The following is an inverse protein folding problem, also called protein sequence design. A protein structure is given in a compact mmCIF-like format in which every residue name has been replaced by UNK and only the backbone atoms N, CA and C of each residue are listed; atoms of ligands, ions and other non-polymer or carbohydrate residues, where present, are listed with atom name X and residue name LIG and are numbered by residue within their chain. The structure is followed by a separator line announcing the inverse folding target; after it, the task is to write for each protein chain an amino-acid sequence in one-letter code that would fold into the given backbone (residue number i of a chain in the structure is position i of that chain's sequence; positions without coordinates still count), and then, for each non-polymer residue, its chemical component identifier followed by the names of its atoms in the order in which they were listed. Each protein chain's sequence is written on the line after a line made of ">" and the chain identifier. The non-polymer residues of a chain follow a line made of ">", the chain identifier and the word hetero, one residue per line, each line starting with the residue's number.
data_IF_770402834908
#
_entry.id   IF_770402834908
#
_cell.length_a   1.000
_cell.length_b   1.000
_cell.length_c   1.000
_cell.angle_alpha   90.00
_cell.angle_beta   90.00
_cell.angle_gamma   90.00
#
_symmetry.space_group_name_H-M   'P 1'
#
loop_
_entity.id
_entity.type
_entity.pdbx_description
1 polymer ?
#
# COMPACT_ATOMS: atom_id res chain seq x y z
N UNK A 1 -52.50 29.94 4.39
CA UNK A 1 -51.72 29.10 3.94
C UNK A 1 -50.39 29.43 2.98
N UNK A 2 -49.33 29.19 3.36
CA UNK A 2 -48.12 28.80 2.42
C UNK A 2 -47.05 30.49 2.16
N UNK A 3 -46.56 31.00 3.14
CA UNK A 3 -45.49 31.57 2.99
C UNK A 3 -44.21 31.10 4.14
N UNK A 4 -43.93 30.22 3.60
CA UNK A 4 -42.34 29.94 4.40
C UNK A 4 -41.54 28.96 3.59
N UNK A 5 -40.27 29.24 3.95
CA UNK A 5 -38.96 28.93 3.94
C UNK A 5 -38.38 28.15 2.45
N UNK A 6 -37.97 29.73 2.03
CA UNK A 6 -36.80 29.76 0.99
C UNK A 6 -35.99 30.78 0.64
N UNK A 7 -35.14 30.97 1.88
CA UNK A 7 -34.21 32.26 2.32
C UNK A 7 -32.84 31.66 2.71
N UNK A 8 -32.94 30.51 3.05
CA UNK A 8 -31.94 30.20 4.06
C UNK A 8 -30.57 29.85 4.00
N UNK A 9 -30.09 29.38 2.17
CA UNK A 9 -29.13 29.10 1.74
C UNK A 9 -28.60 30.18 0.32
N UNK A 10 -29.25 30.80 -0.22
CA UNK A 10 -28.36 31.38 -0.79
C UNK A 10 -28.06 33.21 -0.43
N UNK A 11 -28.46 33.79 0.57
CA UNK A 11 -27.63 34.46 1.14
C UNK A 11 -26.32 34.27 2.04
N UNK A 12 -25.71 33.00 1.93
CA UNK A 12 -24.68 33.21 2.81
C UNK A 12 -23.20 32.64 1.75
N UNK A 13 -23.77 32.74 0.29
CA UNK A 13 -22.80 33.17 -0.92
C UNK A 13 -22.36 34.54 -1.30
N UNK A 14 -22.95 35.20 -0.93
CA UNK A 14 -22.56 36.54 -0.82
C UNK A 14 -21.96 37.45 0.03
N UNK A 15 -21.84 36.73 1.35
CA UNK A 15 -20.94 38.05 2.30
C UNK A 15 -19.67 37.61 2.20
N UNK A 16 -18.84 38.84 1.92
CA UNK A 16 -17.33 37.83 2.14
C UNK A 16 -17.01 37.75 3.95
N UNK A 17 -16.09 36.24 3.71
CA UNK A 17 -15.90 35.57 4.70
C UNK A 17 -15.37 36.61 5.80
N UNK A 18 -15.80 37.08 6.41
CA UNK A 18 -14.94 38.22 7.58
C UNK A 18 -13.71 37.11 8.29
N UNK A 19 -12.20 37.56 7.59
CA UNK A 19 -11.74 37.03 8.54
C UNK A 19 -11.51 36.70 10.14
N UNK A 20 -12.28 37.54 11.13
CA UNK A 20 -12.75 37.42 12.14
C UNK A 20 -13.23 36.50 12.66
N UNK A 21 -14.22 35.69 11.85
CA UNK A 21 -14.53 34.15 12.12
C UNK A 21 -13.78 33.16 12.37
N UNK A 22 -13.03 33.32 11.25
CA UNK A 22 -11.80 32.27 11.05
C UNK A 22 -10.81 32.02 12.53
N UNK A 23 -10.34 33.29 12.99
CA UNK A 23 -9.64 33.21 14.31
C UNK A 23 -10.74 33.19 15.42
N UNK A 24 -11.82 33.66 15.61
CA UNK A 24 -12.69 32.93 16.40
C UNK A 24 -13.05 31.96 16.91
N UNK A 25 -13.29 31.58 15.37
CA UNK A 25 -13.65 29.58 15.73
C UNK A 25 -12.29 29.12 15.95
N UNK A 26 -11.13 29.15 15.51
CA UNK A 26 -9.83 28.50 15.98
C UNK A 26 -9.44 28.61 17.18
N UNK A 27 -9.94 30.29 18.07
CA UNK A 27 -9.61 30.44 19.27
C UNK A 27 -10.51 29.51 20.04
N UNK A 28 -11.93 29.05 19.60
CA UNK A 28 -12.85 28.60 20.53
C UNK A 28 -12.81 27.15 20.67
N UNK A 29 -11.69 26.68 20.06
CA UNK A 29 -11.89 25.23 19.61
C UNK A 29 -10.96 24.41 20.61
N UNK A 30 -10.46 24.82 21.55
CA UNK A 30 -9.68 24.48 22.87
C UNK A 30 -10.76 24.72 23.84
N UNK A 31 -12.06 25.25 23.84
CA UNK A 31 -13.15 25.10 24.69
C UNK A 31 -14.05 24.26 24.86
N UNK A 32 -14.16 23.47 23.48
CA UNK A 32 -15.61 22.47 22.77
C UNK A 32 -15.09 21.04 23.54
N UNK A 33 -15.91 20.43 23.17
CA UNK A 33 -15.55 18.86 22.90
C UNK A 33 -16.93 18.76 22.41
N UNK A 34 -16.70 17.01 22.21
CA UNK A 34 -17.91 16.35 21.52
C UNK A 34 -18.46 16.70 19.86
N UNK A 35 -19.41 16.15 20.04
CA UNK A 35 -19.78 17.20 18.59
C UNK A 35 -20.12 18.63 17.92
N UNK A 36 -19.52 19.17 19.43
CA UNK A 36 -19.37 20.88 18.77
C UNK A 36 -18.22 21.13 18.40
N UNK A 37 -17.31 20.41 18.55
CA UNK A 37 -15.49 20.34 18.00
C UNK A 37 -15.65 19.93 16.47
N UNK A 38 -16.73 19.12 15.75
CA UNK A 38 -16.79 18.65 14.65
C UNK A 38 -17.61 19.71 14.01
N UNK A 39 -18.41 20.08 14.35
CA UNK A 39 -19.22 21.23 13.69
C UNK A 39 -18.65 22.03 13.69
N UNK A 40 -17.60 22.69 14.53
CA UNK A 40 -16.56 23.78 14.49
C UNK A 40 -15.33 23.63 13.31
N UNK A 41 -15.28 22.13 13.78
CA UNK A 41 -13.98 22.12 12.32
C UNK A 41 -14.82 22.16 11.13
N UNK A 42 -15.58 21.59 10.91
CA UNK A 42 -16.20 21.59 9.55
C UNK A 42 -16.59 23.00 9.02
N UNK A 43 -17.37 23.94 9.70
CA UNK A 43 -17.17 25.12 9.95
C UNK A 43 -15.91 26.02 9.17
N UNK A 44 -14.59 25.93 10.12
CA UNK A 44 -13.61 26.09 9.36
C UNK A 44 -13.12 25.86 8.31
N UNK A 45 -13.32 24.67 8.30
CA UNK A 45 -12.89 24.01 7.07
C UNK A 45 -13.33 24.47 5.89
N UNK A 46 -15.13 25.04 5.76
CA UNK A 46 -15.63 25.11 5.10
C UNK A 46 -15.17 26.58 4.74
N UNK A 47 -14.85 27.69 5.71
CA UNK A 47 -14.64 29.19 5.43
C UNK A 47 -12.95 29.02 4.95
N UNK A 48 -12.10 28.26 5.05
CA UNK A 48 -10.65 28.04 4.87
C UNK A 48 -10.92 27.71 3.26
N UNK A 49 -11.77 26.81 2.99
CA UNK A 49 -11.76 25.82 1.51
C UNK A 49 -12.53 26.85 0.25
N UNK A 50 -13.32 27.94 1.07
CA UNK A 50 -14.18 28.89 0.31
C UNK A 50 -13.33 30.52 0.48
N UNK A 51 -12.64 30.72 1.11
CA UNK A 51 -11.90 31.29 1.03
C UNK A 51 -10.74 31.63 -0.56
N UNK A 52 -11.61 32.19 -1.33
CA UNK A 52 -11.21 32.74 -2.38
C UNK A 52 -9.55 33.69 -2.31
N UNK A 53 -8.44 33.03 -3.08
CA UNK A 53 -7.46 33.51 -3.19
C UNK A 53 -7.57 34.92 -3.90
N UNK A 54 -7.94 36.19 -2.71
CA UNK A 54 -8.03 37.13 -3.30
C UNK A 54 -6.93 37.41 -4.38
N UNK A 55 -7.60 38.56 -5.24
CA UNK A 55 -7.09 38.84 -6.81
C UNK A 55 -4.71 38.99 -6.74
N UNK A 56 -4.39 38.94 -5.47
CA UNK A 56 -2.88 39.27 -5.21
C UNK A 56 -2.75 38.10 -4.16
N UNK A 57 -3.31 36.96 -3.84
CA UNK A 57 -2.60 35.95 -3.12
C UNK A 57 -2.86 35.91 -1.99
N UNK A 58 -3.15 37.37 -1.04
CA UNK A 58 -3.12 37.49 0.19
C UNK A 58 -3.22 36.00 0.89
N UNK A 59 -2.43 36.17 2.41
CA UNK A 59 -2.53 34.69 2.67
C UNK A 59 -3.93 34.92 3.93
N UNK A 60 -4.15 33.48 4.35
CA UNK A 60 -5.47 33.61 4.95
C UNK A 60 -5.18 34.81 6.60
N UNK A 61 -5.62 35.60 6.50
CA UNK A 61 -5.40 36.19 7.61
C UNK A 61 -5.82 34.91 8.89
N UNK A 62 -4.83 35.22 10.07
CA UNK A 62 -4.97 34.31 11.19
C UNK A 62 -4.24 33.00 10.70
N UNK A 63 -4.00 32.60 9.70
CA UNK A 63 -3.49 31.05 9.07
C UNK A 63 -2.23 30.37 10.73
N UNK A 64 -1.48 31.70 10.99
CA UNK A 64 -0.76 30.96 12.29
C UNK A 64 -1.41 30.92 13.29
N UNK A 65 -2.60 31.37 14.17
CA UNK A 65 -3.27 31.13 14.91
C UNK A 65 -4.21 29.58 14.75
N UNK A 66 -4.22 29.63 13.34
CA UNK A 66 -5.42 28.84 13.15
C UNK A 66 -4.49 27.17 13.47
N UNK A 67 -3.17 27.41 12.33
CA UNK A 67 -2.26 26.34 12.45
C UNK A 67 -1.68 25.74 14.04
N UNK A 68 -1.63 26.80 15.11
CA UNK A 68 -1.33 26.75 16.55
C UNK A 68 -2.83 25.83 16.74
N UNK A 69 -3.84 26.07 16.82
CA UNK A 69 -5.30 25.60 17.68
C UNK A 69 -5.19 24.28 17.35
N UNK A 70 -5.13 24.35 15.63
CA UNK A 70 -5.51 23.06 14.83
C UNK A 70 -4.72 21.70 15.48
N UNK A 71 -3.36 22.71 15.44
CA UNK A 71 -2.03 21.37 15.36
C UNK A 71 -2.14 20.51 16.77
N UNK A 72 -2.48 21.83 17.98
CA UNK A 72 -2.74 21.24 19.40
C UNK A 72 -3.93 20.09 19.47
N UNK A 73 -4.97 21.28 18.62
CA UNK A 73 -6.17 19.98 18.77
C UNK A 73 -5.67 18.12 18.27
N UNK A 74 -5.35 19.02 17.09
CA UNK A 74 -5.00 17.28 16.00
C UNK A 74 -4.08 16.62 17.08
N UNK A 75 -3.01 16.97 18.04
CA UNK A 75 -2.13 16.32 19.24
C UNK A 75 -2.74 15.78 20.41
N UNK A 76 -4.26 16.18 20.38
CA UNK A 76 -5.08 15.87 21.89
C UNK A 76 -5.89 15.01 21.92
N UNK A 77 -6.76 14.76 20.10
CA UNK A 77 -7.89 14.21 20.66
C UNK A 77 -7.38 12.88 20.23
N UNK A 78 -8.31 11.84 19.78
CA UNK A 78 -8.16 10.52 19.70
C UNK A 78 -9.30 10.14 18.58
N UNK A 79 -9.96 10.90 18.40
CA UNK A 79 -11.43 10.78 17.63
C UNK A 79 -11.01 10.96 15.77
N UNK A 80 -10.63 9.49 14.61
CA UNK A 80 -10.37 9.41 13.67
C UNK A 80 -10.85 10.80 12.57
N UNK A 81 -12.32 11.13 13.02
CA UNK A 81 -12.94 12.33 12.44
C UNK A 81 -12.34 13.75 12.29
N UNK A 82 -12.48 14.00 13.97
CA UNK A 82 -11.92 14.79 14.27
C UNK A 82 -10.58 15.44 13.73
N UNK A 83 -9.66 14.00 13.37
CA UNK A 83 -8.03 14.35 12.71
C UNK A 83 -7.97 14.21 11.48
N UNK A 84 -8.87 13.57 10.52
CA UNK A 84 -9.78 13.90 9.09
C UNK A 84 -9.36 15.26 9.21
N UNK A 85 -10.36 16.38 9.71
CA UNK A 85 -11.36 17.65 10.05
C UNK A 85 -9.80 18.44 10.12
N UNK A 86 -8.93 17.96 10.81
CA UNK A 86 -7.86 18.88 11.44
C UNK A 86 -6.95 18.96 10.75
N UNK A 87 -6.72 17.74 9.87
CA UNK A 87 -5.41 17.61 8.78
C UNK A 87 -6.05 18.34 7.54
N UNK A 88 -7.69 17.89 7.21
CA UNK A 88 -8.35 18.86 5.81
C UNK A 88 -7.81 20.24 5.70
N UNK A 89 -7.78 20.75 7.35
CA UNK A 89 -7.69 22.17 7.66
C UNK A 89 -6.34 22.57 7.35
N UNK A 90 -5.46 21.85 7.62
CA UNK A 90 -3.86 21.78 8.05
C UNK A 90 -3.17 22.04 6.29
N UNK A 91 -3.66 21.15 5.81
CA UNK A 91 -3.68 21.03 3.85
C UNK A 91 -4.22 21.90 3.20
N UNK A 92 -5.48 22.34 3.25
CA UNK A 92 -6.07 23.72 2.35
C UNK A 92 -5.28 24.77 3.34
N UNK A 93 -4.97 25.29 4.49
CA UNK A 93 -4.24 26.22 4.96
C UNK A 93 -2.60 26.33 4.07
N UNK A 94 -2.17 25.54 3.98
CA UNK A 94 -0.71 24.75 2.96
C UNK A 94 -0.68 24.96 2.02
N UNK A 95 -1.56 24.80 1.19
CA UNK A 95 -2.17 24.80 -0.44
C UNK A 95 -2.34 26.42 -0.82
N UNK A 96 -2.55 27.31 0.21
CA UNK A 96 -3.06 28.71 0.10
C UNK A 96 -1.84 29.40 0.90
N UNK A 97 -0.95 28.96 1.59
CA UNK A 97 -0.08 29.96 1.81
C UNK A 97 1.22 30.45 0.52
N UNK A 98 1.43 31.83 1.67
CA UNK A 98 2.54 32.51 0.43
C UNK A 98 3.86 31.89 0.76
N UNK A 99 4.58 31.93 -0.43
CA UNK A 99 5.68 31.48 -0.70
C UNK A 99 6.87 30.97 0.36
N UNK A 100 6.56 31.96 1.16
CA UNK A 100 7.63 32.71 2.27
C UNK A 100 7.48 31.52 3.69
N UNK A 101 5.91 31.66 3.47
CA UNK A 101 5.35 31.03 5.03
C UNK A 101 5.25 29.17 4.66
N UNK A 102 5.12 29.30 3.73
CA UNK A 102 4.69 27.60 2.94
C UNK A 102 5.51 26.65 3.27
N UNK A 103 7.17 27.07 3.95
CA UNK A 103 7.91 25.64 4.37
C UNK A 103 7.60 26.09 5.75
N UNK A 104 7.65 26.88 6.70
CA UNK A 104 7.02 26.65 8.02
C UNK A 104 5.79 25.76 8.13
N UNK A 105 4.77 25.81 7.32
CA UNK A 105 3.53 25.43 7.80
C UNK A 105 3.88 23.65 7.37
N UNK A 106 4.40 23.59 6.10
CA UNK A 106 4.93 22.39 5.65
C UNK A 106 5.76 21.33 6.83
N UNK A 107 6.58 22.13 7.60
CA UNK A 107 7.79 21.52 8.33
C UNK A 107 6.42 21.54 9.63
N UNK A 108 5.72 22.28 10.18
CA UNK A 108 4.97 21.62 11.41
C UNK A 108 3.91 20.65 10.98
N UNK A 109 3.48 20.78 9.86
CA UNK A 109 2.75 19.53 9.53
C UNK A 109 3.25 18.13 9.32
N UNK A 110 4.31 18.33 8.81
CA UNK A 110 5.32 17.24 8.94
C UNK A 110 5.95 16.35 10.33
N UNK A 111 6.27 17.35 11.02
CA UNK A 111 6.37 16.59 12.32
C UNK A 111 5.32 16.71 13.15
N UNK A 112 4.37 16.97 12.91
CA UNK A 112 3.27 16.85 14.16
C UNK A 112 2.74 15.04 13.34
N UNK A 113 2.69 15.28 12.14
CA UNK A 113 2.66 13.56 11.67
C UNK A 113 3.63 12.63 11.86
N UNK A 114 4.76 13.10 12.16
CA UNK A 114 5.91 11.79 12.33
C UNK A 114 6.21 11.65 13.86
N UNK A 115 5.16 12.86 14.42
CA UNK A 115 4.71 12.12 15.99
C UNK A 115 3.80 11.52 16.06
N UNK A 116 2.47 11.64 15.54
CA UNK A 116 1.31 11.13 15.66
C UNK A 116 1.41 8.92 15.06
N UNK A 117 2.79 8.98 14.22
CA UNK A 117 2.90 8.09 13.81
C UNK A 117 3.97 7.30 14.26
N UNK A 118 4.16 7.80 15.36
CA UNK A 118 5.02 7.13 16.72
C UNK A 118 4.13 6.92 18.04
N UNK A 119 2.44 7.29 17.55
CA UNK A 119 1.57 6.87 18.56
C UNK A 119 1.64 5.90 18.65
N UNK A 120 0.95 5.11 20.16
CA UNK A 120 0.89 3.82 20.38
C UNK A 120 -0.52 3.01 20.34
N UNK A 121 -1.31 4.42 19.62
CA UNK A 121 -3.01 3.25 19.37
C UNK A 121 -2.88 3.61 17.54
N UNK A 122 -2.64 2.41 17.52
CA UNK A 122 -2.25 2.28 16.07
C UNK A 122 -3.44 2.72 14.73
N UNK A 123 -4.35 3.11 15.30
CA UNK A 123 -5.66 3.52 14.28
C UNK A 123 -5.02 5.02 14.38
N UNK A 124 -4.15 6.44 15.52
CA UNK A 124 -3.83 7.03 14.97
C UNK A 124 -2.38 6.95 14.05
N UNK A 125 -2.14 6.07 14.15
CA UNK A 125 -0.18 5.49 14.16
C UNK A 125 -0.87 5.62 12.22
N UNK A 126 -1.61 4.58 11.85
CA UNK A 126 -2.17 4.53 10.64
C UNK A 126 -2.98 5.60 9.88
N UNK A 127 -3.34 6.19 10.62
CA UNK A 127 -4.35 7.64 10.12
C UNK A 127 -3.16 8.64 9.87
N UNK A 128 -2.38 9.05 10.75
CA UNK A 128 -1.35 9.62 10.64
C UNK A 128 -0.11 9.43 8.96
N UNK A 129 0.19 7.93 8.94
CA UNK A 129 0.75 8.05 7.73
C UNK A 129 0.63 7.61 7.18
N UNK A 130 -1.03 7.37 6.42
CA UNK A 130 -1.99 7.88 5.57
C UNK A 130 -2.07 9.41 5.04
N UNK A 131 -2.20 9.90 6.13
CA UNK A 131 -2.54 11.68 6.06
C UNK A 131 -1.33 12.01 5.56
N UNK A 132 0.73 11.81 6.00
CA UNK A 132 1.30 12.29 5.19
C UNK A 132 1.36 11.39 4.02
N UNK A 133 1.35 10.22 3.31
CA UNK A 133 1.30 9.50 2.17
C UNK A 133 0.18 10.71 0.99
N UNK A 134 -1.12 10.87 1.73
CA UNK A 134 -2.11 11.63 0.94
C UNK A 134 -1.14 13.29 0.52
N UNK A 135 -1.08 13.61 1.83
CA UNK A 135 -0.01 15.02 1.61
C UNK A 135 0.89 14.76 0.56
N UNK A 136 1.76 14.16 0.95
CA UNK A 136 3.14 13.61 -0.57
C UNK A 136 2.34 13.76 -1.86
N UNK A 137 1.16 12.53 -1.73
CA UNK A 137 0.81 12.84 -3.00
C UNK A 137 0.06 14.11 -4.00
N UNK A 138 -0.41 15.18 -3.17
CA UNK A 138 -1.03 16.20 -3.62
C UNK A 138 -0.09 17.63 -3.51
N UNK A 139 1.02 17.30 -2.68
CA UNK A 139 1.99 18.53 -2.74
C UNK A 139 3.86 18.12 -2.87
N UNK A 140 4.27 18.78 -3.98
CA UNK A 140 5.83 17.99 -4.74
C UNK A 140 6.69 18.37 -3.20
N UNK A 141 6.47 19.97 -2.65
CA UNK A 141 6.99 20.26 -1.05
C UNK A 141 7.21 19.54 -0.23
N UNK A 142 6.00 18.34 0.06
CA UNK A 142 6.34 17.90 0.90
C UNK A 142 7.22 16.56 0.55
N UNK A 143 7.46 16.10 -0.04
CA UNK A 143 8.15 14.85 -0.76
C UNK A 143 9.60 15.82 -0.81
N UNK A 144 9.66 17.06 -0.78
CA UNK A 144 11.30 17.47 -1.06
C UNK A 144 11.62 17.64 0.38
N UNK A 145 10.72 18.53 1.31
CA UNK A 145 11.09 18.59 2.86
C UNK A 145 11.27 17.75 3.75
N UNK A 146 10.70 16.32 3.58
CA UNK A 146 10.70 15.44 4.03
C UNK A 146 12.58 14.64 3.60
N UNK A 147 12.83 14.77 2.40
CA UNK A 147 14.52 13.99 2.17
C UNK A 147 15.36 14.63 2.35
N UNK A 148 15.15 15.99 1.62
CA UNK A 148 16.42 17.38 1.43
C UNK A 148 16.60 17.91 2.60
N UNK A 149 15.28 18.16 3.02
CA UNK A 149 16.12 18.94 4.70
C UNK A 149 16.58 17.75 5.65
N UNK A 150 16.76 16.30 5.49
CA UNK A 150 16.90 15.02 6.55
C UNK A 150 15.91 15.30 7.56
N UNK A 151 15.42 15.83 8.21
CA UNK A 151 14.37 15.72 9.15
C UNK A 151 13.69 14.95 9.47
N UNK A 152 12.97 14.59 8.56
CA UNK A 152 12.14 13.11 8.47
C UNK A 152 13.20 11.48 8.34
N UNK A 153 14.12 11.66 7.52
CA UNK A 153 15.20 10.82 7.58
C UNK A 153 15.83 10.89 8.79
N UNK A 154 16.65 11.50 9.49
CA UNK A 154 16.84 11.30 11.04
C UNK A 154 16.08 10.98 12.26
N UNK A 155 14.96 11.56 12.07
CA UNK A 155 13.58 10.67 12.87
C UNK A 155 13.20 9.37 12.44
N UNK A 156 12.92 9.07 11.06
CA UNK A 156 13.09 7.25 10.60
C UNK A 156 13.76 6.31 11.36
N UNK A 157 15.38 7.12 10.95
CA UNK A 157 16.77 6.59 11.74
C UNK A 157 16.28 6.29 13.32
N UNK A 158 15.93 7.29 13.99
CA UNK A 158 15.74 7.20 15.33
C UNK A 158 14.69 6.25 15.91
N UNK A 159 13.46 6.21 14.94
CA UNK A 159 12.16 4.90 15.01
C UNK A 159 12.36 3.54 14.59
N UNK A 160 13.18 3.78 13.97
CA UNK A 160 14.15 2.10 13.36
C UNK A 160 14.78 1.66 14.61
N UNK A 161 15.91 2.46 15.08
CA UNK A 161 16.89 2.18 16.42
C UNK A 161 16.48 1.37 17.52
N UNK A 162 14.96 2.10 18.15
CA UNK A 162 14.38 1.63 19.32
C UNK A 162 14.28 0.34 19.88
N UNK A 163 14.77 -0.57 18.41
CA UNK A 163 14.42 -2.11 18.72
C UNK A 163 15.42 -2.53 19.93
N UNK A 164 16.23 -2.00 20.27
CA UNK A 164 17.49 -2.72 21.25
C UNK A 164 17.40 -2.62 23.37
N UNK A 165 16.55 -1.50 23.54
CA UNK A 165 16.65 -0.77 24.99
C UNK A 165 15.94 -1.18 25.89
N UNK A 166 14.39 -2.06 24.93
CA UNK A 166 13.61 -3.01 25.73
C UNK A 166 13.68 -4.01 25.90
N UNK A 167 14.48 -5.22 27.17
CA UNK A 167 14.27 -6.38 27.29
C UNK A 167 13.16 -6.51 28.05
N UNK A 168 12.25 -7.22 27.91
CA UNK A 168 10.76 -7.37 28.76
C UNK A 168 9.97 -7.69 27.64
N UNK A 169 9.66 -8.54 26.89
CA UNK A 169 8.01 -8.96 26.16
C UNK A 169 7.12 -8.79 25.82
N UNK A 170 6.71 -7.29 25.88
CA UNK A 170 5.35 -6.44 26.13
C UNK A 170 5.74 -4.95 25.08
N UNK A 171 6.90 -4.52 24.91
CA UNK A 171 7.30 -3.66 24.74
C UNK A 171 7.43 -3.77 23.22
N UNK A 172 7.76 -4.80 22.81
CA UNK A 172 8.62 -5.55 21.18
C UNK A 172 7.51 -5.02 20.11
N UNK A 173 6.08 -5.61 20.10
CA UNK A 173 4.85 -5.31 19.62
C UNK A 173 4.24 -3.63 19.65
N UNK A 174 4.73 -2.52 20.70
CA UNK A 174 4.42 -1.31 20.12
C UNK A 174 5.04 -1.00 18.99
N UNK A 175 6.43 -0.88 18.92
CA UNK A 175 7.17 -0.05 17.81
C UNK A 175 6.79 -0.87 16.73
N UNK A 176 6.52 -1.60 16.47
CA UNK A 176 6.20 -2.92 14.82
C UNK A 176 5.38 -1.52 13.95
N UNK A 177 4.17 -1.20 14.40
CA UNK A 177 3.47 -0.84 13.47
C UNK A 177 4.15 0.81 13.48
N UNK A 178 4.65 1.30 14.33
CA UNK A 178 5.25 2.64 13.60
C UNK A 178 6.53 2.75 12.56
N UNK A 179 7.08 1.38 13.00
CA UNK A 179 8.49 1.37 12.15
C UNK A 179 8.28 0.79 10.65
N UNK A 180 7.29 -0.44 10.84
CA UNK A 180 6.57 -0.52 9.35
C UNK A 180 5.87 0.81 8.65
N UNK A 181 5.36 1.38 8.68
CA UNK A 181 4.90 2.34 8.57
C UNK A 181 5.69 3.45 8.23
N UNK A 182 7.40 3.72 8.78
CA UNK A 182 8.05 4.57 8.51
C UNK A 182 8.96 3.85 7.66
N UNK A 183 8.92 2.61 7.41
CA UNK A 183 9.39 1.67 6.04
C UNK A 183 8.26 1.88 4.96
N UNK A 184 7.18 1.72 4.97
CA UNK A 184 6.51 2.08 3.94
C UNK A 184 5.91 3.62 3.80
N UNK A 185 6.82 4.48 4.15
CA UNK A 185 7.06 6.11 3.69
C UNK A 185 8.36 5.98 3.28
N UNK A 186 9.35 5.62 3.25
CA UNK A 186 10.30 5.42 2.75
C UNK A 186 10.45 4.64 1.19
N UNK A 187 9.88 3.67 1.27
CA UNK A 187 9.91 2.70 0.15
C UNK A 187 8.53 3.97 -0.79
N UNK A 188 8.03 4.08 -0.36
CA UNK A 188 6.98 5.62 -1.32
C UNK A 188 7.67 6.93 -1.81
N UNK A 189 8.75 7.17 -0.92
CA UNK A 189 9.66 8.29 -1.19
C UNK A 189 10.86 7.83 -2.32
N UNK A 190 11.04 7.00 -2.58
CA UNK A 190 12.36 5.89 -3.10
C UNK A 190 11.64 6.11 -4.41
N UNK A 191 10.36 5.92 -4.48
CA UNK A 191 9.53 5.43 -5.80
C UNK A 191 9.85 6.78 -6.80
N UNK A 192 10.32 7.91 -5.75
CA UNK A 192 10.54 9.47 -6.26
C UNK A 192 12.08 9.79 -7.45
N UNK A 193 12.19 9.69 -8.70
CA UNK A 193 13.53 9.95 -9.35
C UNK A 193 14.07 11.21 -9.38
N UNK A 194 13.23 12.27 -8.40
CA UNK A 194 13.33 13.83 -8.78
C UNK A 194 13.54 14.18 -7.41
N UNK A 195 13.94 13.55 -6.31
CA UNK A 195 14.38 14.12 -4.85
C UNK A 195 15.96 13.92 -4.33
N UNK A 196 16.41 15.57 -4.15
CA UNK A 196 17.68 15.06 -3.44
C UNK A 196 17.66 14.87 -2.04
N UNK A 197 18.50 14.05 -2.07
CA UNK A 197 18.31 13.16 -0.76
C UNK A 197 19.14 13.65 0.34
N UNK A 198 19.10 14.22 1.66
CA UNK A 198 20.28 14.66 2.17
C UNK A 198 21.40 13.23 2.40
N UNK A 199 22.77 13.71 1.97
CA UNK A 199 23.54 11.87 1.98
C UNK A 199 23.63 11.82 2.99
N UNK A 200 23.92 12.88 3.91
CA UNK A 200 24.51 12.62 5.45
C UNK A 200 23.22 11.51 6.63
N UNK A 201 22.12 12.01 6.45
CA UNK A 201 21.15 11.43 7.11
C UNK A 201 20.06 10.05 6.49
N UNK A 202 20.79 10.15 5.30
CA UNK A 202 20.13 8.73 4.40
C UNK A 202 21.62 7.63 4.60
N UNK A 203 22.91 8.25 5.02
CA UNK A 203 24.05 7.15 5.12
C UNK A 203 23.56 6.92 6.25
N UNK A 204 22.93 7.31 7.61
CA UNK A 204 22.66 6.70 9.07
C UNK A 204 21.75 5.84 8.59
N UNK A 205 20.67 6.69 8.09
CA UNK A 205 19.24 5.20 7.85
C UNK A 205 19.90 3.92 7.10
N UNK A 206 20.69 4.08 6.05
CA UNK A 206 21.20 2.92 5.85
C UNK A 206 22.36 1.99 6.48
N UNK A 207 22.80 2.89 7.56
CA UNK A 207 23.55 1.76 8.24
C UNK A 207 22.45 0.65 9.09
N UNK A 208 21.51 1.57 9.73
CA UNK A 208 19.94 0.78 10.43
C UNK A 208 19.54 -0.01 9.37
N UNK A 209 19.26 0.52 8.35
CA UNK A 209 18.06 -0.26 7.77
C UNK A 209 18.94 -1.70 7.09
N UNK A 210 20.11 -1.99 7.18
CA UNK A 210 21.06 -2.96 6.64
C UNK A 210 21.12 -4.23 8.37
N UNK A 211 20.85 -3.47 9.09
CA UNK A 211 21.02 -4.36 10.99
C UNK A 211 19.71 -4.86 10.41
N UNK A 212 18.65 -4.23 9.95
CA UNK A 212 17.24 -4.73 10.17
C UNK A 212 17.07 -6.10 9.19
N UNK A 213 17.86 -5.70 7.61
CA UNK A 213 17.20 -6.34 6.35
C UNK A 213 18.44 -8.11 6.59
N UNK A 214 19.09 -8.37 7.57
CA UNK A 214 19.56 -9.61 7.79
C UNK A 214 20.63 -10.35 7.16
N UNK A 215 21.08 -11.61 7.08
CA UNK A 215 21.73 -12.50 6.05
C UNK A 215 20.68 -13.02 5.27
N UNK A 216 20.98 -13.08 3.60
CA UNK A 216 20.18 -13.23 2.57
C UNK A 216 19.71 -14.09 2.21
N UNK A 217 19.25 -15.78 3.57
CA UNK A 217 19.44 -16.72 2.70
C UNK A 217 17.46 -17.35 3.18
N UNK A 218 16.75 -16.95 3.63
CA UNK A 218 15.25 -17.27 3.36
C UNK A 218 14.66 -16.78 2.07
N UNK A 219 13.84 -16.97 1.93
CA UNK A 219 12.52 -16.82 1.22
C UNK A 219 11.59 -15.34 1.69
N UNK A 220 11.99 -14.25 1.77
CA UNK A 220 11.40 -13.42 2.75
C UNK A 220 9.94 -12.70 2.39
N UNK A 221 8.84 -12.42 3.09
CA UNK A 221 7.74 -12.12 2.64
C UNK A 221 8.03 -10.60 2.53
N UNK A 222 7.69 -9.90 1.68
CA UNK A 222 7.56 -8.39 1.09
C UNK A 222 6.93 -7.47 2.22
N UNK A 223 5.88 -8.16 2.91
CA UNK A 223 4.81 -7.41 4.00
C UNK A 223 5.85 -7.75 5.05
N UNK A 224 6.77 -8.20 5.45
CA UNK A 224 7.14 -8.14 6.17
C UNK A 224 8.51 -7.03 6.72
N UNK A 225 8.51 -6.66 7.99
CA UNK A 225 9.98 -5.46 7.86
C UNK A 225 11.08 -5.72 7.33
N UNK A 226 11.62 -7.17 7.40
CA UNK A 226 12.85 -7.55 6.86
C UNK A 226 12.33 -7.27 5.34
N UNK A 227 11.63 -7.76 4.82
CA UNK A 227 11.22 -7.81 3.68
C UNK A 227 11.48 -6.40 3.05
N UNK A 228 10.39 -5.64 3.54
CA UNK A 228 10.82 -3.66 3.40
C UNK A 228 12.11 -3.31 3.29
N UNK A 229 12.98 -4.03 4.72
CA UNK A 229 14.39 -3.60 4.23
C UNK A 229 15.40 -4.11 3.44
N UNK A 230 15.19 -4.90 3.19
CA UNK A 230 16.29 -5.82 1.91
C UNK A 230 15.49 -4.75 0.68
N UNK A 231 14.25 -4.78 0.44
CA UNK A 231 13.75 -3.98 -0.92
C UNK A 231 14.24 -2.62 -0.76
N UNK A 232 14.63 -1.58 0.44
CA UNK A 232 14.61 -0.37 0.62
C UNK A 232 16.10 0.19 0.53
N UNK A 233 17.08 -1.09 0.85
CA UNK A 233 18.57 -0.45 1.05
C UNK A 233 19.29 -0.54 -0.39
N UNK A 234 19.20 -1.71 -1.45
CA UNK A 234 19.55 -0.96 -2.70
C UNK A 234 18.45 0.78 -3.34
N UNK A 235 18.01 0.66 -3.33
CA UNK A 235 16.98 1.74 -3.54
C UNK A 235 17.43 2.94 -2.92
N UNK A 236 17.85 2.93 -1.63
CA UNK A 236 18.27 4.41 -0.69
C UNK A 236 20.01 4.38 -1.44
N UNK A 237 20.81 3.65 -1.25
CA UNK A 237 22.26 3.69 -2.34
C UNK A 237 22.29 3.98 -3.48
N UNK A 238 21.01 3.75 -4.40
CA UNK A 238 21.05 3.93 -5.86
C UNK A 238 21.14 5.65 -5.39
N UNK A 239 20.28 6.20 -4.39
CA UNK A 239 19.83 7.75 -4.54
C UNK A 239 21.11 8.32 -4.08
N UNK A 240 21.90 7.78 -3.73
CA UNK A 240 23.04 8.43 -3.16
C UNK A 240 23.93 8.16 -4.39
N UNK A 241 24.35 7.23 -5.02
CA UNK A 241 24.98 6.81 -5.87
C UNK A 241 24.71 8.13 -7.31
N UNK A 242 23.48 8.40 -7.71
CA UNK A 242 23.03 9.64 -8.74
C UNK A 242 23.30 10.77 -8.29
N UNK A 243 23.55 11.32 -7.19
CA UNK A 243 23.67 12.67 -7.09
C UNK A 243 25.44 13.33 -7.53
N UNK A 244 26.23 12.32 -7.95
CA UNK A 244 27.40 12.56 -8.78
C UNK A 244 27.11 12.38 -10.61
N UNK A 245 27.71 13.01 -11.01
CA UNK A 245 27.31 13.44 -12.54
C UNK A 245 28.47 12.51 -12.97
N UNK A 246 27.99 11.72 -14.10
CA UNK A 246 28.31 10.58 -15.12
C UNK A 246 28.11 9.23 -14.69
N UNK A 247 26.62 8.81 -15.27
CA UNK A 247 26.64 7.28 -15.67
C UNK A 247 25.24 6.83 -15.90
N UNK A 248 24.28 8.27 -15.85
CA UNK A 248 22.78 7.82 -16.10
C UNK A 248 22.05 7.40 -17.54
N UNK A 249 23.10 7.24 -18.28
CA UNK A 249 22.64 7.04 -19.90
C UNK A 249 23.02 5.19 -20.15
N UNK A 250 24.23 5.06 -19.33
CA UNK A 250 24.86 3.66 -19.66
C UNK A 250 24.39 2.92 -18.46
N UNK A 251 23.88 3.72 -16.84
CA UNK A 251 23.35 2.70 -16.07
C UNK A 251 21.81 2.27 -16.16
N UNK A 252 21.06 3.30 -17.18
CA UNK A 252 19.64 3.09 -17.49
C UNK A 252 19.51 2.34 -18.82
N UNK A 253 20.30 2.44 -19.43
CA UNK A 253 20.25 1.17 -20.66
C UNK A 253 20.84 -0.03 -19.84
N UNK A 254 21.86 -0.13 -18.84
CA UNK A 254 22.06 -1.57 -17.82
C UNK A 254 20.58 -2.20 -17.48
N UNK A 255 20.19 -0.97 -16.95
CA UNK A 255 18.98 -1.60 -15.70
C UNK A 255 17.59 -1.61 -17.01
N UNK A 256 17.41 -0.92 -17.98
CA UNK A 256 16.56 -1.67 -19.24
C UNK A 256 16.93 -2.86 -19.94
N UNK A 257 18.08 -3.11 -20.06
CA UNK A 257 19.00 -4.75 -20.31
C UNK A 257 18.60 -5.68 -19.24
N UNK A 258 18.65 -5.23 -17.97
CA UNK A 258 18.06 -6.16 -16.60
C UNK A 258 16.27 -6.34 -16.77
N UNK A 259 16.08 -5.51 -16.83
CA UNK A 259 14.47 -5.34 -16.77
C UNK A 259 13.53 -6.29 -18.24
N UNK A 260 14.44 -6.19 -19.39
CA UNK A 260 14.34 -7.03 -20.28
C UNK A 260 14.55 -8.97 -20.02
N UNK A 261 15.61 -8.57 -19.40
CA UNK A 261 16.02 -10.04 -19.02
C UNK A 261 15.25 -10.53 -18.12
N UNK A 262 14.85 -9.55 -16.63
CA UNK A 262 14.09 -10.48 -15.84
C UNK A 262 12.76 -10.63 -16.60
N UNK A 263 11.87 -10.02 -17.71
CA UNK A 263 10.95 -10.02 -18.17
C UNK A 263 11.07 -11.47 -19.26
N UNK A 264 12.01 -11.14 -19.75
CA UNK A 264 12.60 -12.68 -20.61
C UNK A 264 12.20 -14.30 -19.66
N UNK A 265 13.30 -13.89 -18.80
CA UNK A 265 13.25 -15.04 -17.50
C UNK A 265 12.11 -15.28 -17.51
N UNK A 266 10.55 -14.35 -16.92
CA UNK A 266 9.24 -14.55 -16.50
C UNK A 266 8.61 -15.25 -17.96
N UNK A 267 8.77 -14.73 -19.12
CA UNK A 267 7.86 -15.38 -20.41
C UNK A 267 9.00 -17.05 -20.62
N UNK A 268 10.10 -17.23 -20.48
CA UNK A 268 10.60 -18.30 -20.23
C UNK A 268 9.86 -19.65 -19.46
N UNK A 269 9.95 -19.08 -17.77
CA UNK A 269 8.90 -19.81 -17.07
C UNK A 269 7.60 -19.57 -17.16
N UNK A 270 7.20 -18.52 -17.82
CA UNK A 270 5.47 -19.06 -17.66
C UNK A 270 5.33 -20.11 -19.63
N UNK A 271 6.17 -19.76 -20.59
CA UNK A 271 6.55 -21.10 -21.24
C UNK A 271 6.95 -22.34 -21.08
N UNK A 272 7.64 -22.76 -20.54
CA UNK A 272 7.96 -23.77 -19.42
C UNK A 272 6.53 -24.42 -19.04
N UNK A 273 5.71 -23.32 -18.10
CA UNK A 273 4.92 -23.83 -17.31
C UNK A 273 3.90 -24.56 -18.08
N UNK A 274 3.76 -23.55 -20.04
CA UNK A 274 2.63 -24.29 -20.49
C UNK A 274 3.64 -25.36 -21.16
N UNK A 275 4.42 -25.45 -21.25
CA UNK A 275 5.07 -26.68 -22.24
C UNK A 275 4.82 -27.95 -21.23
N UNK A 276 4.77 -27.70 -19.64
CA UNK A 276 4.70 -28.85 -18.33
C UNK A 276 3.24 -28.97 -18.58
N UNK A 277 2.26 -27.87 -18.60
CA UNK A 277 0.82 -28.01 -18.74
C UNK A 277 0.48 -28.97 -20.00
N UNK A 278 0.63 -28.95 -21.03
CA UNK A 278 0.35 -29.59 -22.20
C UNK A 278 1.03 -30.90 -21.99
N UNK A 279 2.30 -30.92 -21.53
CA UNK A 279 2.42 -32.71 -21.63
C UNK A 279 2.15 -33.25 -20.68
N UNK A 280 1.17 -32.49 -18.99
CA UNK A 280 0.53 -33.39 -18.22
C UNK A 280 -0.90 -33.44 -19.14
N UNK A 281 -2.14 -32.82 -20.12
CA UNK A 281 -2.92 -33.22 -20.91
C UNK A 281 -2.53 -34.15 -21.81
N UNK A 282 -1.52 -34.43 -22.57
CA UNK A 282 -1.11 -35.60 -23.24
C UNK A 282 -0.63 -36.40 -22.50
N UNK A 283 -0.33 -36.78 -21.27
CA UNK A 283 -0.35 -37.95 -20.90
C UNK A 283 -1.55 -38.26 -20.29
N UNK A 284 -2.54 -37.28 -19.62
CA UNK A 284 -4.05 -37.56 -19.00
C UNK A 284 -4.63 -38.39 -20.76
N UNK A 285 -4.48 -37.94 -22.01
CA UNK A 285 -5.33 -38.38 -23.19
C UNK A 285 -4.64 -39.49 -23.38
N UNK A 286 -3.34 -39.63 -23.06
CA UNK A 286 -2.93 -41.11 -23.59
C UNK A 286 -2.98 -42.41 -22.46
N UNK A 287 -3.06 -41.98 -21.30
CA UNK A 287 -3.89 -42.67 -19.89
C UNK A 287 -5.39 -43.18 -20.70
N UNK A 288 -5.88 -42.36 -20.99
CA UNK A 288 -7.42 -42.64 -21.20
C UNK A 288 -7.46 -42.91 -22.68
N UNK A 289 -7.35 -43.37 -23.49
CA UNK A 289 -7.09 -44.12 -24.91
C UNK A 289 -6.43 -45.59 -24.23
N UNK A 290 -6.05 -45.75 -23.67
CA UNK A 290 -4.88 -46.79 -23.11
C UNK A 290 -6.45 -47.93 -22.51
N UNK A 291 -6.70 -46.82 -21.07
CA UNK A 291 -8.30 -47.06 -20.62
C UNK A 291 -9.20 -47.45 -21.40
N UNK A 292 -9.41 -47.08 -22.17
CA UNK A 292 -10.57 -47.38 -23.79
C UNK A 292 -10.47 -48.83 -24.50
N UNK A 293 -8.87 -48.61 -24.67
CA UNK A 293 -8.08 -49.98 -25.00
C UNK A 293 -8.98 -51.18 -24.20
N UNK A 294 -8.13 -50.97 -23.02
CA UNK A 294 -8.18 -52.29 -22.41
C UNK A 294 -9.91 -52.65 -21.97
N UNK A 295 -10.67 -51.74 -21.70
CA UNK A 295 -12.26 -51.68 -21.93
C UNK A 295 -12.87 -52.65 -22.81
N UNK A 296 -12.35 -52.51 -24.08
CA UNK A 296 -12.65 -52.87 -25.45
C UNK A 296 -11.56 -54.05 -25.09
N UNK A 297 -10.91 -54.31 -24.88
CA UNK A 297 -10.05 -56.12 -24.89
C UNK A 297 -10.99 -56.79 -23.79
N UNK A 298 -10.94 -56.16 -22.93
CA UNK A 298 -12.08 -56.68 -21.89
C UNK A 298 -13.35 -57.24 -22.23
N UNK A 299 -14.14 -56.24 -22.89
CA UNK A 299 -15.33 -56.64 -23.59
C UNK A 299 -15.33 -57.75 -24.56
N UNK A 300 -14.63 -57.96 -25.53
CA UNK A 300 -13.77 -58.88 -26.29
C UNK A 300 -13.37 -59.98 -26.13
N UNK A 301 -13.22 -59.92 -24.85
CA UNK A 301 -12.71 -61.08 -24.49
C UNK A 301 -13.67 -61.89 -23.05
N UNK A 302 -14.76 -60.79 -22.37
CA UNK A 302 -15.85 -61.66 -22.10
C UNK A 302 -16.80 -61.93 -23.32
N UNK A 303 -17.01 -61.61 -24.22
CA UNK A 303 -17.88 -62.38 -25.62
C UNK A 303 -17.05 -63.04 -26.05
N UNK A 304 -15.58 -63.71 -26.59
CA UNK A 304 -15.26 -64.45 -26.72
C UNK A 304 -15.31 -65.58 -25.64
N UNK A 305 -15.09 -65.55 -24.39
CA UNK A 305 -15.79 -66.83 -23.43
C UNK A 305 -17.33 -66.84 -23.40
N UNK A 306 -18.31 -65.94 -23.79
CA UNK A 306 -19.65 -66.32 -24.05
C UNK A 306 -19.62 -67.07 -25.21
N UNK A 307 -18.86 -66.93 -26.26
CA UNK A 307 -19.15 -67.49 -27.80
C UNK A 307 -19.00 -69.12 -27.61
N UNK A 308 -17.49 -69.25 -27.00
CA UNK A 308 -16.96 -70.50 -26.49
C UNK A 308 -18.10 -71.62 -25.74
N UNK A 309 -18.77 -70.74 -24.55
CA UNK A 309 -19.98 -71.44 -23.77
C UNK A 309 -20.69 -71.81 -24.63
N UNK A 310 -21.18 -70.96 -25.77
CA UNK A 310 -22.30 -71.44 -26.48
C UNK A 310 -22.14 -72.52 -27.20
N UNK A 311 -20.76 -72.45 -27.91
CA UNK A 311 -20.76 -73.27 -29.27
C UNK A 311 -20.01 -74.94 -28.18
N UNK A 312 -19.71 -75.11 -27.37
CA UNK A 312 -19.42 -76.18 -26.23
C UNK A 312 -21.45 -76.66 -25.84
N UNK A 313 -21.74 -75.57 -25.45
CA UNK A 313 -23.48 -76.12 -25.39
C UNK A 313 -23.99 -76.91 -26.41
N UNK A 314 -23.65 -76.59 -27.75
CA UNK A 314 -24.38 -76.89 -29.04
C UNK A 314 -23.24 -78.06 -29.22
N UNK A 315 -22.32 -78.12 -29.10
CA UNK A 315 -21.64 -79.73 -29.52
C UNK A 315 -21.78 -80.95 -28.31
N UNK A 316 -22.39 -80.47 -26.95
CA UNK A 316 -22.63 -81.04 -25.91
C UNK A 316 -24.24 -81.52 -26.33
N UNK A 317 -25.21 -80.63 -26.79
CA UNK A 317 -26.26 -81.25 -27.83
C UNK A 317 -26.41 -81.45 -28.93
N UNK A 318 -25.53 -82.30 -29.39
CA UNK A 318 -24.87 -82.62 -30.99
C UNK A 318 -24.71 -84.21 -30.65
N UNK A 319 -24.26 -84.59 -29.18
CA UNK A 319 -23.45 -85.50 -29.35
C UNK A 319 -24.78 -86.28 -28.35
N UNK A 320 -25.20 -85.30 -27.92
CA UNK A 320 -26.65 -86.31 -27.26
C UNK A 320 -27.20 -86.70 -28.25
N UNK A 321 -27.54 -86.39 -29.78
CA UNK A 321 -28.45 -86.45 -30.92
C UNK A 321 -28.00 -87.59 -31.53
N UNK A 322 -26.51 -87.60 -31.55
CA UNK A 322 -25.73 -88.72 -32.44
C UNK A 322 -25.32 -89.76 -31.26
N UNK A 323 -26.04 -89.40 -29.97
CA UNK A 323 -25.84 -91.00 -29.31
C UNK A 323 -27.89 -91.36 -29.07
N UNK A 324 -28.37 -90.68 -29.57
CA UNK A 324 -29.66 -91.27 -29.72
C UNK A 324 -29.88 -91.89 -31.01
N UNK A 325 -28.94 -91.27 -32.20
CA UNK A 325 -29.43 -92.80 -33.61
C UNK A 325 -28.48 -93.58 -33.26
N UNK A 326 -27.32 -93.68 -32.97
CA UNK A 326 -26.30 -94.96 -32.49
C UNK A 326 -27.13 -95.76 -31.91
N UNK A 327 -28.55 -96.14 -31.73
CA UNK A 327 -29.40 -97.25 -30.79
C UNK A 327 -29.85 -97.79 -31.23
N UNK A 328 -30.63 -97.78 -32.50
CA UNK A 328 -31.51 -98.30 -33.21
C UNK A 328 -30.67 -99.14 -34.76
#
# INVERSE_FOLDING_TARGET
>A
NSERDDISFRNTLTNPIEHNDIVSIATSLEKQSGEKIKESLQQLLFLISNCLPAPEGQPIQGSETVIDKVTNLFCRQNDAEIHALCLSILLNINSKSQPQDRESHICILCLTLIEQIQSRNKTISECASNALISAMKKMKEFKQFLVQRGIFLRKATEILLRQEQSSYTLATSQNEHSQSAVLDILLILTSYNKLKWNREETNELINVIQIMSGDEQEEKDEETMQGKANILLPLLRMKLSSDGSIDLVEENERLKLQLHQSEEQRINVENDKRISEEQSRMKDDQIRKAEEELKNKEFQQAMSKSNVRNVQKKDVESVHLVATHAKE
#
